data_IF_907727445760
#
_entry.id   IF_907727445760
#
_cell.length_a   1.000
_cell.length_b   1.000
_cell.length_c   1.000
_cell.angle_alpha   90.00
_cell.angle_beta   90.00
_cell.angle_gamma   90.00
#
_symmetry.space_group_name_H-M   'P 1'
#
loop_
_entity.id
_entity.type
_entity.pdbx_description
1 polymer ?
#
# COMPACT_ATOMS: atom_id res chain seq x y z
N UNK A 1 0.65 -7.63 36.17
CA UNK A 1 -0.13 -6.64 35.24
C UNK A 1 0.46 -6.88 33.93
N UNK A 2 0.22 -7.05 32.47
CA UNK A 2 0.83 -7.91 31.53
C UNK A 2 0.85 -6.06 31.09
N UNK A 3 1.63 -5.35 30.43
CA UNK A 3 2.01 -4.57 29.79
C UNK A 3 1.36 -4.91 28.26
N UNK A 4 0.14 -5.42 27.99
CA UNK A 4 0.09 -5.09 26.48
C UNK A 4 0.57 -4.02 26.29
N UNK A 5 1.49 -4.50 25.11
CA UNK A 5 2.49 -3.59 24.02
C UNK A 5 1.31 -3.58 22.57
N UNK A 6 0.38 -2.08 22.81
CA UNK A 6 -0.22 -1.87 21.72
C UNK A 6 0.63 -1.77 20.40
N UNK A 7 0.60 -2.35 19.58
CA UNK A 7 1.42 -1.98 18.46
C UNK A 7 0.65 -0.70 17.80
N UNK A 8 1.28 0.47 17.59
CA UNK A 8 1.09 1.62 17.13
C UNK A 8 1.95 1.25 15.63
N UNK A 9 0.88 1.44 14.64
CA UNK A 9 0.72 1.57 13.04
C UNK A 9 1.86 2.86 12.43
N UNK A 10 2.67 2.32 11.84
CA UNK A 10 3.61 3.50 11.35
C UNK A 10 3.18 3.65 10.24
N UNK A 11 3.02 5.28 9.69
CA UNK A 11 2.86 5.81 8.15
C UNK A 11 4.05 5.64 7.51
N UNK A 12 4.12 5.44 6.17
CA UNK A 12 5.57 5.95 5.17
C UNK A 12 5.71 7.04 5.12
N UNK A 13 6.30 7.93 4.63
CA UNK A 13 6.52 9.55 5.62
C UNK A 13 7.93 9.77 4.57
N UNK A 14 7.49 10.38 3.47
CA UNK A 14 9.40 11.30 2.99
C UNK A 14 10.45 10.15 2.94
N UNK A 15 10.06 8.72 2.73
CA UNK A 15 11.49 7.76 2.40
C UNK A 15 11.35 6.84 4.22
N UNK A 16 10.76 7.18 5.26
CA UNK A 16 10.76 7.10 6.74
C UNK A 16 9.51 6.34 6.76
N UNK A 17 9.78 5.27 7.90
CA UNK A 17 8.77 4.95 8.75
C UNK A 17 8.24 5.60 9.90
N UNK A 18 6.97 6.67 9.77
CA UNK A 18 7.36 7.46 11.01
C UNK A 18 5.99 6.93 11.88
N UNK A 19 5.93 6.95 13.44
CA UNK A 19 5.07 6.73 14.00
C UNK A 19 4.50 8.46 14.43
N UNK A 20 2.76 8.57 14.16
CA UNK A 20 2.45 9.76 14.53
C UNK A 20 2.31 9.60 16.25
N UNK A 21 2.24 10.74 16.58
CA UNK A 21 2.67 11.26 18.01
C UNK A 21 1.02 11.22 18.89
N UNK A 22 1.28 11.42 20.00
CA UNK A 22 -0.07 11.02 20.99
C UNK A 22 -1.03 9.59 20.72
N UNK A 23 -1.65 9.24 21.23
CA UNK A 23 -2.51 7.99 21.76
C UNK A 23 -3.52 7.63 20.76
N UNK A 24 -3.46 8.67 19.24
CA UNK A 24 -4.33 8.20 18.54
C UNK A 24 -5.29 7.05 18.43
N UNK A 25 -6.13 6.47 17.40
CA UNK A 25 -7.14 6.07 17.69
C UNK A 25 -6.54 4.55 17.58
N UNK A 26 -7.59 3.81 18.16
CA UNK A 26 -7.64 2.49 18.60
C UNK A 26 -8.56 1.66 17.48
N UNK A 27 -7.96 0.99 16.54
CA UNK A 27 -8.21 -0.15 15.59
C UNK A 27 -8.68 -1.63 15.83
N UNK A 28 -9.65 -2.03 16.43
CA UNK A 28 -10.85 -2.95 17.04
C UNK A 28 -10.83 -4.00 15.76
N UNK A 29 -10.43 -5.52 15.92
CA UNK A 29 -11.14 -6.57 15.32
C UNK A 29 -12.53 -6.53 15.79
N UNK A 30 -13.13 -6.11 14.24
CA UNK A 30 -14.80 -6.26 14.33
C UNK A 30 -15.54 -7.74 14.72
N UNK A 31 -14.93 -8.79 14.88
CA UNK A 31 -15.17 -9.93 14.84
C UNK A 31 -14.80 -10.38 16.93
N UNK A 32 -13.86 -10.24 17.00
CA UNK A 32 -13.39 -10.75 18.73
C UNK A 32 -13.49 -9.03 19.48
N UNK A 33 -13.87 -7.67 19.42
CA UNK A 33 -13.66 -6.60 19.49
C UNK A 33 -11.98 -6.51 20.43
N UNK A 34 -11.17 -7.40 19.62
CA UNK A 34 -10.14 -7.10 20.63
C UNK A 34 -9.10 -6.09 19.54
N UNK A 35 -8.28 -5.42 20.70
CA UNK A 35 -7.84 -3.91 20.11
C UNK A 35 -6.17 -4.75 18.80
N UNK A 36 -6.61 -4.39 17.62
CA UNK A 36 -5.03 -5.08 16.58
C UNK A 36 -3.99 -4.08 17.02
N UNK A 37 -4.29 -2.70 16.95
CA UNK A 37 -3.56 -1.72 16.57
C UNK A 37 -3.59 -0.24 17.33
N UNK A 38 -2.86 0.62 17.26
CA UNK A 38 -3.22 2.05 17.23
C UNK A 38 -3.05 2.81 16.33
N UNK A 39 -3.75 3.89 15.68
CA UNK A 39 -3.53 4.91 14.02
C UNK A 39 -3.25 6.07 14.86
N UNK A 40 -2.52 6.84 14.32
CA UNK A 40 -1.91 8.19 14.60
C UNK A 40 -1.73 9.09 13.54
N UNK A 41 -2.09 10.17 12.88
CA UNK A 41 -1.36 11.18 12.01
C UNK A 41 -1.30 11.97 12.85
N UNK A 42 -0.81 12.70 13.91
CA UNK A 42 -0.47 13.92 14.43
C UNK A 42 0.87 13.69 14.85
N UNK A 43 1.43 15.02 13.83
CA UNK A 43 2.86 15.20 13.99
C UNK A 43 3.31 15.07 12.51
N UNK A 44 2.13 14.59 11.90
CA UNK A 44 3.17 14.40 10.29
C UNK A 44 2.86 15.73 9.32
N UNK A 45 3.52 16.42 8.57
CA UNK A 45 3.94 17.25 7.69
C UNK A 45 3.32 16.69 6.52
N UNK A 46 1.92 16.85 6.36
CA UNK A 46 1.38 16.64 5.24
C UNK A 46 1.92 17.73 3.93
N UNK A 47 2.36 19.06 4.12
CA UNK A 47 2.61 19.78 3.06
C UNK A 47 3.87 19.31 2.55
N UNK A 48 4.76 19.30 3.54
CA UNK A 48 6.19 18.14 3.38
C UNK A 48 6.07 16.92 2.58
N UNK A 49 5.01 16.01 2.88
CA UNK A 49 4.57 14.90 2.05
C UNK A 49 4.58 15.04 0.89
N UNK A 50 3.66 15.99 0.30
CA UNK A 50 2.98 16.66 -0.83
C UNK A 50 4.24 17.24 -1.83
N UNK A 51 4.82 17.99 -1.13
CA UNK A 51 5.87 18.22 -1.86
C UNK A 51 7.12 17.51 -2.23
N UNK A 52 7.61 16.19 -0.77
CA UNK A 52 8.37 15.34 -1.02
C UNK A 52 7.62 14.34 -2.60
N UNK A 53 6.28 14.21 -2.68
CA UNK A 53 5.99 13.37 -3.33
C UNK A 53 5.90 13.75 -5.35
N UNK A 54 5.64 15.03 -5.16
CA UNK A 54 6.17 15.97 -6.21
C UNK A 54 7.29 15.97 -7.34
N UNK A 55 8.49 16.04 -6.10
CA UNK A 55 9.98 16.46 -6.14
C UNK A 55 10.57 15.27 -6.32
N UNK A 56 10.52 14.40 -5.28
CA UNK A 56 11.10 13.18 -5.73
C UNK A 56 10.01 11.63 -6.34
N UNK A 57 8.89 11.95 -5.85
CA UNK A 57 8.12 10.38 -6.94
C UNK A 57 7.90 10.67 -7.54
N UNK A 58 7.41 12.15 -8.30
CA UNK A 58 7.00 12.32 -9.31
C UNK A 58 7.76 12.25 -10.68
N UNK A 59 9.42 13.23 -10.37
CA UNK A 59 10.69 13.34 -11.03
C UNK A 59 10.76 12.25 -11.48
N UNK A 60 10.86 10.96 -10.23
CA UNK A 60 11.82 9.92 -10.74
C UNK A 60 10.60 8.90 -11.49
N UNK A 61 9.61 8.59 -11.06
CA UNK A 61 8.59 8.19 -12.44
C UNK A 61 8.04 9.02 -13.83
N UNK A 62 8.69 10.43 -13.90
CA UNK A 62 8.93 11.12 -14.88
C UNK A 62 9.68 10.48 -15.91
N UNK A 63 10.39 10.18 -15.59
CA UNK A 63 11.97 9.72 -16.18
C UNK A 63 11.91 8.34 -16.89
N UNK A 64 10.81 7.23 -16.15
CA UNK A 64 10.69 6.00 -16.28
C UNK A 64 9.53 5.97 -17.68
N UNK A 65 9.87 5.46 -18.41
CA UNK A 65 8.95 5.19 -19.82
C UNK A 65 7.34 4.14 -18.96
N UNK A 66 6.51 4.33 -19.96
CA UNK A 66 5.30 3.65 -20.00
C UNK A 66 5.53 1.99 -19.45
N UNK A 67 6.30 1.26 -20.09
CA UNK A 67 6.40 0.05 -20.19
C UNK A 67 7.51 -0.14 -18.85
N UNK A 68 8.58 0.69 -18.23
CA UNK A 68 9.08 0.77 -17.29
C UNK A 68 8.04 0.67 -16.54
N UNK A 69 7.52 2.02 -16.01
CA UNK A 69 6.53 2.47 -14.76
C UNK A 69 5.54 0.77 -14.87
N UNK A 70 5.22 0.59 -15.99
CA UNK A 70 4.01 -1.15 -15.85
C UNK A 70 5.11 -2.18 -15.15
N UNK A 71 6.15 -2.33 -15.70
CA UNK A 71 7.04 -3.53 -15.22
C UNK A 71 7.74 -3.34 -13.80
N UNK A 72 7.09 -2.36 -13.35
CA UNK A 72 7.05 -1.63 -11.26
C UNK A 72 6.12 -2.52 -11.02
N UNK A 73 4.96 -1.90 -11.23
CA UNK A 73 3.57 -2.35 -11.10
C UNK A 73 3.73 -3.98 -11.04
N UNK A 74 4.34 -4.67 -12.15
CA UNK A 74 4.38 -5.93 -12.03
C UNK A 74 4.95 -6.53 -10.95
N UNK A 75 6.44 -5.44 -11.36
CA UNK A 75 6.93 -6.43 -9.74
C UNK A 75 6.37 -6.28 -8.62
N UNK A 76 5.94 -5.30 -8.15
CA UNK A 76 5.25 -5.14 -7.26
C UNK A 76 4.12 -6.17 -7.08
N UNK A 77 3.38 -6.35 -8.07
CA UNK A 77 2.36 -7.55 -7.65
C UNK A 77 2.81 -8.68 -7.55
N UNK A 78 4.43 -9.10 -8.15
CA UNK A 78 5.20 -10.54 -7.79
C UNK A 78 5.52 -10.38 -6.47
N UNK A 79 6.03 -10.21 -5.80
CA UNK A 79 6.50 -9.73 -4.14
C UNK A 79 5.28 -10.06 -3.65
N UNK A 80 3.93 -8.84 -3.92
CA UNK A 80 2.93 -9.22 -3.07
C UNK A 80 2.18 -10.79 -3.07
N UNK A 81 2.73 -11.59 -4.45
CA UNK A 81 2.25 -12.79 -4.50
C UNK A 81 2.53 -13.70 -2.86
N UNK A 82 4.02 -13.45 -2.78
CA UNK A 82 5.30 -14.09 -2.05
C UNK A 82 4.43 -13.69 -0.61
N UNK A 83 3.91 -12.67 -0.35
CA UNK A 83 3.13 -12.07 0.92
C UNK A 83 1.95 -13.05 1.11
N UNK A 84 1.30 -13.60 0.51
CA UNK A 84 -0.11 -14.00 -0.27
C UNK A 84 -0.75 -14.29 1.79
N UNK A 85 -0.18 -15.13 2.17
CA UNK A 85 -0.61 -15.75 3.56
C UNK A 85 -0.33 -14.59 4.62
N UNK A 86 0.53 -13.99 4.65
CA UNK A 86 0.39 -12.41 5.37
C UNK A 86 -0.69 -11.68 5.17
N UNK A 87 -1.14 -11.54 3.53
CA UNK A 87 -1.92 -10.56 3.76
C UNK A 87 -3.14 -10.89 3.76
N UNK A 88 -3.49 -12.35 3.86
CA UNK A 88 -5.24 -13.10 4.31
C UNK A 88 -5.17 -13.29 6.45
N UNK A 89 -3.71 -13.46 6.55
CA UNK A 89 -3.92 -12.88 8.62
C UNK A 89 -3.87 -11.77 8.41
N UNK A 90 -3.73 -10.47 8.05
CA UNK A 90 -4.43 -8.90 7.87
C UNK A 90 -5.35 -9.36 7.72
N UNK A 91 -6.06 -9.28 6.60
CA UNK A 91 -7.35 -9.20 5.96
C UNK A 91 -8.58 -10.28 6.78
N UNK A 92 -7.97 -11.18 7.53
CA UNK A 92 -9.14 -11.70 8.59
C UNK A 92 -9.04 -10.88 9.68
N UNK A 93 -8.20 -10.07 10.13
CA UNK A 93 -8.39 -9.45 11.39
C UNK A 93 -9.51 -7.84 11.17
N UNK A 94 -10.25 -7.84 10.00
CA UNK A 94 -10.81 -6.49 9.57
C UNK A 94 -12.16 -7.34 9.17
N UNK A 95 -12.37 -8.94 9.45
CA UNK A 95 -14.03 -8.82 9.48
C UNK A 95 -14.26 -10.24 8.31
N UNK A 96 -13.34 -9.42 7.08
CA UNK A 96 -13.43 -10.43 5.51
C UNK A 96 -13.76 -11.54 5.91
N UNK A 97 -14.81 -12.32 5.24
CA UNK A 97 -14.73 -13.44 4.77
C UNK A 97 -13.33 -14.36 4.29
N UNK A 98 -12.96 -15.47 3.78
CA UNK A 98 -12.25 -15.79 3.36
C UNK A 98 -12.53 -15.42 1.34
N UNK A 99 -13.68 -15.53 1.30
CA UNK A 99 -14.05 -15.07 -0.05
C UNK A 99 -13.72 -13.65 -0.69
N UNK A 100 -14.19 -12.75 0.53
CA UNK A 100 -13.88 -11.30 0.41
C UNK A 100 -12.41 -11.13 1.00
N UNK A 101 -11.81 -11.59 1.13
CA UNK A 101 -10.30 -11.50 1.16
C UNK A 101 -9.41 -12.18 -0.33
N UNK A 102 -10.14 -13.33 -0.67
CA UNK A 102 -9.30 -13.70 -2.19
C UNK A 102 -9.77 -12.63 -2.81
N UNK A 103 -10.87 -12.08 -2.73
CA UNK A 103 -11.67 -10.68 -4.25
C UNK A 103 -10.52 -9.89 -3.95
N UNK A 104 -10.27 -9.21 -2.81
CA UNK A 104 -9.55 -8.44 -2.40
C UNK A 104 -8.14 -8.57 -3.18
N UNK A 105 -7.63 -9.59 -2.30
CA UNK A 105 -6.16 -9.84 -2.02
C UNK A 105 -5.71 -10.48 -4.08
N UNK A 106 -6.10 -11.54 -4.35
CA UNK A 106 -6.30 -12.09 -5.90
C UNK A 106 -6.31 -11.27 -6.77
N UNK A 107 -7.71 -10.49 -6.74
CA UNK A 107 -8.49 -10.01 -7.64
C UNK A 107 -7.28 -8.44 -7.73
N UNK A 108 -6.92 -7.84 -6.47
CA UNK A 108 -6.39 -6.64 -6.54
C UNK A 108 -4.95 -6.69 -7.59
N UNK A 109 -4.41 -8.21 -7.03
CA UNK A 109 -3.30 -8.31 -8.01
C UNK A 109 -3.30 -9.10 -8.99
N UNK A 110 -4.48 -10.15 -9.74
CA UNK A 110 -4.54 -9.94 -11.05
C UNK A 110 -4.78 -8.54 -11.48
N UNK A 111 -5.57 -7.18 -11.14
CA UNK A 111 -6.00 -6.36 -11.72
C UNK A 111 -4.36 -5.59 -12.16
N UNK A 112 -3.46 -5.69 -10.77
CA UNK A 112 -1.85 -4.66 -11.37
C UNK A 112 -1.13 -5.86 -12.64
N UNK A 113 -1.29 -6.86 -12.65
CA UNK A 113 -0.63 -7.82 -13.60
C UNK A 113 -1.71 -7.27 -14.87
N UNK A 114 -2.79 -7.58 -14.99
CA UNK A 114 -3.69 -6.63 -16.00
C UNK A 114 -3.32 -5.70 -16.76
N UNK A 115 -3.29 -4.74 -16.01
CA UNK A 115 -2.81 -3.26 -16.26
C UNK A 115 -1.46 -3.08 -16.58
N UNK A 116 -0.58 -3.35 -15.76
CA UNK A 116 0.91 -3.83 -16.22
C UNK A 116 0.83 -4.56 -17.91
N UNK A 117 0.01 -5.69 -18.29
CA UNK A 117 0.10 -6.15 -19.17
C UNK A 117 -0.27 -5.32 -20.77
N UNK A 118 -1.69 -4.72 -20.16
CA UNK A 118 -2.11 -3.64 -21.07
C UNK A 118 -1.06 -2.45 -21.72
N UNK A 119 -0.44 -1.84 -20.80
CA UNK A 119 0.41 -1.15 -20.71
C UNK A 119 1.24 -1.23 -21.36
N UNK A 120 2.34 -2.57 -21.78
CA UNK A 120 2.90 -2.74 -22.46
C UNK A 120 2.52 -3.13 -23.68
N UNK A 121 1.10 -3.40 -24.09
CA UNK A 121 0.86 -4.19 -25.47
C UNK A 121 0.10 -3.08 -26.50
N UNK A 122 -0.84 -2.01 -25.64
CA UNK A 122 -1.14 -1.25 -25.96
C UNK A 122 -0.57 0.45 -26.29
N UNK A 123 0.45 0.17 -25.63
CA UNK A 123 1.19 1.80 -25.04
C UNK A 123 2.40 1.61 -26.14
N UNK A 124 2.89 2.64 -26.51
CA UNK A 124 4.49 2.84 -26.63
C UNK A 124 5.21 2.95 -25.61
N UNK A 125 6.92 2.49 -25.93
CA UNK A 125 7.31 2.74 -24.98
C UNK A 125 8.12 3.93 -24.79
N UNK A 126 7.29 4.74 -24.68
CA UNK A 126 7.23 6.26 -24.51
C UNK A 126 7.38 6.76 -22.79
N UNK A 127 8.05 8.16 -22.98
CA UNK A 127 7.40 8.59 -21.24
C UNK A 127 6.19 9.01 -21.26
N UNK A 128 5.43 8.99 -21.99
CA UNK A 128 4.17 10.20 -22.06
C UNK A 128 3.67 9.20 -23.29
N UNK A 129 1.80 9.74 -23.29
CA UNK A 129 1.02 9.41 -24.47
C UNK A 129 1.03 10.63 -25.43
N UNK A 130 1.85 9.87 -26.58
CA UNK A 130 1.56 10.71 -27.76
C UNK A 130 0.35 10.68 -28.66
N UNK A 131 -0.95 11.24 -28.61
CA UNK A 131 -1.48 11.50 -29.46
C UNK A 131 -1.44 11.63 -31.35
#
# INVERSE_FOLDING_TARGET
MSKSYKMKSKSYVCGEWVEGELNGTQVNNPVTGKIICTVSSAGVNFEKMTQYARTVGGLGLGEMTLHERANAIKNIAKYLLTKKDHLYQISSKTGATKLDSWVDIEGGLATMFSYSGIARREFANEKFIVE
#
